data_IF_245497214295
#
_entry.id   IF_245497214295
#
_cell.length_a   1.000
_cell.length_b   1.000
_cell.length_c   1.000
_cell.angle_alpha   90.00
_cell.angle_beta   90.00
_cell.angle_gamma   90.00
#
_symmetry.space_group_name_H-M   'P 1'
#
loop_
_entity.id
_entity.type
_entity.pdbx_description
1 polymer ?
#
# COMPACT_ATOMS: atom_id res chain seq x y z
N UNK A 1 23.08 37.96 -28.07
CA UNK A 1 22.01 37.91 -28.44
C UNK A 1 21.59 36.18 -28.70
N UNK A 2 20.08 36.06 -27.90
CA UNK A 2 19.73 35.31 -27.58
C UNK A 2 18.98 34.41 -28.82
N UNK A 3 19.46 32.93 -28.86
CA UNK A 3 19.18 31.87 -30.08
C UNK A 3 18.36 31.64 -29.37
N UNK A 4 17.71 31.50 -28.55
CA UNK A 4 16.58 30.83 -28.01
C UNK A 4 14.96 30.76 -28.79
N UNK A 5 14.86 32.01 -29.67
CA UNK A 5 13.32 32.11 -30.49
C UNK A 5 13.86 31.65 -31.91
N UNK A 6 15.04 31.45 -32.88
CA UNK A 6 15.00 31.02 -34.10
C UNK A 6 14.48 29.97 -34.29
N UNK A 7 13.88 29.78 -35.50
CA UNK A 7 13.51 27.96 -35.97
C UNK A 7 14.79 27.86 -36.23
N UNK A 8 15.22 26.17 -35.90
CA UNK A 8 16.20 25.84 -36.40
C UNK A 8 16.91 25.97 -38.18
N UNK A 9 15.34 25.93 -39.23
CA UNK A 9 15.92 26.66 -40.19
C UNK A 9 16.40 27.90 -40.48
N UNK A 10 16.17 28.78 -39.50
CA UNK A 10 16.33 30.11 -39.88
C UNK A 10 18.12 30.53 -39.60
N UNK A 11 18.34 29.09 -38.44
CA UNK A 11 19.82 29.22 -38.07
C UNK A 11 20.75 28.32 -39.28
N UNK A 12 20.37 27.66 -39.71
CA UNK A 12 21.33 27.24 -41.00
C UNK A 12 21.29 27.91 -41.97
N UNK A 13 20.01 28.91 -42.18
CA UNK A 13 20.24 29.89 -42.89
C UNK A 13 21.06 30.97 -43.24
N UNK A 14 21.26 31.31 -41.95
CA UNK A 14 22.57 32.82 -41.56
C UNK A 14 23.45 31.98 -41.47
N UNK A 15 23.95 30.50 -40.88
CA UNK A 15 25.00 30.20 -41.06
C UNK A 15 25.82 29.82 -42.61
N UNK A 16 24.53 28.79 -43.05
CA UNK A 16 24.99 28.66 -44.99
C UNK A 16 25.41 30.42 -45.37
N UNK A 17 24.66 31.34 -45.40
CA UNK A 17 24.95 32.67 -45.61
C UNK A 17 26.77 33.05 -45.31
N UNK A 18 26.88 33.13 -44.10
CA UNK A 18 27.90 33.46 -43.79
C UNK A 18 29.63 32.70 -44.25
N UNK A 19 29.00 31.52 -44.21
CA UNK A 19 29.78 30.52 -45.28
C UNK A 19 29.95 30.90 -46.49
N UNK A 20 29.09 31.02 -47.63
CA UNK A 20 29.11 31.45 -48.64
C UNK A 20 29.88 32.74 -48.67
N UNK A 21 29.63 34.07 -48.00
CA UNK A 21 30.02 35.20 -47.74
C UNK A 21 31.73 35.04 -47.08
N UNK A 22 32.04 34.10 -46.46
CA UNK A 22 33.23 34.00 -46.21
C UNK A 22 34.23 33.35 -47.12
N UNK A 23 33.50 32.16 -47.53
CA UNK A 23 34.57 31.75 -49.09
C UNK A 23 34.81 32.35 -50.15
N UNK A 24 33.73 33.23 -50.42
CA UNK A 24 34.02 34.09 -51.63
C UNK A 24 35.05 35.79 -51.79
N UNK A 25 35.15 35.71 -50.29
CA UNK A 25 35.78 37.02 -49.59
C UNK A 25 37.02 36.23 -49.36
N UNK A 26 36.98 35.00 -49.24
CA UNK A 26 38.85 34.21 -49.46
C UNK A 26 39.23 34.27 -50.99
N UNK A 27 38.06 33.49 -51.66
CA UNK A 27 38.26 33.26 -52.70
C UNK A 27 38.83 34.71 -53.58
N UNK A 28 38.59 36.17 -53.85
CA UNK A 28 38.25 37.43 -54.22
C UNK A 28 39.73 37.40 -53.43
N UNK A 29 40.17 37.51 -52.23
CA UNK A 29 41.61 37.71 -51.71
C UNK A 29 42.70 37.41 -52.76
N UNK A 30 42.44 35.78 -52.56
CA UNK A 30 43.75 34.80 -53.18
C UNK A 30 43.52 35.48 -54.42
N UNK A 31 42.17 35.47 -55.66
CA UNK A 31 42.41 36.16 -56.92
C UNK A 31 43.47 37.72 -57.42
N UNK A 32 43.29 38.71 -56.13
CA UNK A 32 44.69 39.70 -56.08
C UNK A 32 45.60 39.19 -55.57
N UNK A 33 46.09 38.51 -55.00
CA UNK A 33 47.35 37.87 -54.83
C UNK A 33 47.71 36.97 -56.06
N UNK A 34 47.32 36.35 -57.07
CA UNK A 34 48.13 35.36 -57.87
C UNK A 34 47.67 35.81 -59.12
N UNK A 35 46.88 37.14 -59.43
CA UNK A 35 46.43 37.35 -60.42
C UNK A 35 45.82 36.39 -61.47
N UNK A 36 45.47 35.27 -61.16
CA UNK A 36 45.26 33.71 -62.05
C UNK A 36 43.63 33.57 -62.34
N UNK A 37 43.11 33.66 -62.91
CA UNK A 37 41.52 33.40 -63.10
C UNK A 37 41.17 31.75 -62.64
N UNK A 38 42.23 30.93 -63.26
CA UNK A 38 41.94 29.54 -62.58
C UNK A 38 41.70 29.81 -60.94
N UNK A 39 42.02 30.15 -60.31
CA UNK A 39 41.65 30.61 -58.81
C UNK A 39 40.13 30.51 -58.35
N UNK A 40 39.29 31.54 -59.17
CA UNK A 40 37.99 31.96 -59.02
C UNK A 40 37.28 30.74 -59.48
N UNK A 41 37.27 29.73 -60.92
CA UNK A 41 37.35 28.53 -61.12
C UNK A 41 37.11 27.59 -59.99
N UNK A 42 38.55 27.01 -59.39
CA UNK A 42 38.47 26.43 -58.45
C UNK A 42 37.90 26.94 -56.97
N UNK A 43 37.49 28.44 -56.69
CA UNK A 43 36.88 28.72 -55.21
C UNK A 43 35.18 28.37 -55.92
N UNK A 44 34.54 28.86 -56.94
CA UNK A 44 33.03 28.65 -57.21
C UNK A 44 33.16 26.85 -57.30
N UNK A 45 33.85 25.95 -57.50
CA UNK A 45 33.95 24.75 -57.27
C UNK A 45 33.91 24.31 -55.48
N UNK A 46 34.76 25.09 -54.98
CA UNK A 46 34.72 24.43 -53.66
C UNK A 46 33.20 25.06 -52.63
N UNK A 47 32.70 26.20 -53.00
CA UNK A 47 31.54 26.90 -52.88
C UNK A 47 30.49 26.01 -53.29
N UNK A 48 30.27 25.61 -54.50
CA UNK A 48 29.31 24.39 -54.70
C UNK A 48 29.27 23.23 -54.37
N UNK A 49 30.44 22.76 -53.90
CA UNK A 49 30.13 21.39 -52.83
C UNK A 49 30.34 21.81 -51.49
N UNK A 50 30.24 22.85 -50.71
CA UNK A 50 30.12 23.26 -49.85
C UNK A 50 28.34 23.48 -49.34
N UNK A 51 27.51 23.80 -50.27
CA UNK A 51 26.46 24.38 -50.35
C UNK A 51 25.81 22.61 -50.32
N UNK A 52 26.20 21.87 -51.81
CA UNK A 52 25.72 20.44 -51.46
C UNK A 52 25.76 19.54 -50.52
N UNK A 53 27.09 20.06 -49.67
CA UNK A 53 27.09 19.31 -48.47
C UNK A 53 26.18 19.68 -47.37
N UNK A 54 26.15 20.73 -46.84
CA UNK A 54 25.06 21.48 -46.26
C UNK A 54 23.95 21.50 -46.78
N UNK A 55 23.47 21.10 -47.39
CA UNK A 55 22.33 20.64 -48.27
C UNK A 55 22.01 19.22 -47.93
N UNK A 56 22.37 18.88 -48.00
CA UNK A 56 22.34 17.09 -47.70
C UNK A 56 22.57 16.93 -46.26
N UNK A 57 23.36 17.62 -45.21
CA UNK A 57 22.89 17.78 -44.23
C UNK A 57 22.21 18.18 -43.42
N UNK A 58 21.38 19.15 -43.93
CA UNK A 58 20.01 20.00 -43.46
C UNK A 58 18.91 18.78 -43.53
N UNK A 59 18.79 18.09 -44.80
CA UNK A 59 18.04 17.06 -45.40
C UNK A 59 18.31 15.92 -44.39
N UNK A 60 19.77 15.38 -44.20
CA UNK A 60 19.26 14.19 -43.14
C UNK A 60 18.85 14.94 -41.82
N UNK A 61 19.69 15.87 -41.07
CA UNK A 61 19.67 16.09 -40.15
C UNK A 61 18.21 16.38 -39.74
N UNK A 62 17.27 17.17 -40.52
CA UNK A 62 15.40 17.45 -40.55
C UNK A 62 15.01 16.06 -40.53
N UNK A 63 15.16 15.13 -41.48
CA UNK A 63 14.25 13.76 -41.75
C UNK A 63 14.95 13.27 -40.09
N UNK A 64 16.17 12.98 -39.70
CA UNK A 64 15.95 12.34 -38.37
C UNK A 64 15.47 12.38 -36.85
N UNK A 65 15.51 14.08 -37.04
CA UNK A 65 13.77 15.32 -36.26
C UNK A 65 12.62 14.65 -36.39
N UNK A 66 12.42 14.84 -37.54
CA UNK A 66 10.96 14.77 -37.70
C UNK A 66 10.72 13.49 -37.68
N UNK A 67 11.63 11.92 -37.59
CA UNK A 67 11.31 10.63 -37.11
C UNK A 67 10.68 10.11 -35.73
N UNK A 68 12.10 11.40 -35.02
CA UNK A 68 12.28 10.96 -33.61
C UNK A 68 11.06 12.34 -32.92
N UNK A 69 10.24 12.63 -33.52
CA UNK A 69 9.28 13.86 -32.92
C UNK A 69 8.19 13.09 -33.01
N UNK A 70 8.00 12.28 -34.27
CA UNK A 70 6.48 11.08 -34.66
C UNK A 70 6.41 10.31 -33.66
N UNK A 71 8.00 9.56 -33.42
CA UNK A 71 8.21 8.21 -32.51
C UNK A 71 7.52 8.64 -31.19
N UNK A 72 7.84 10.10 -30.53
CA UNK A 72 7.50 10.81 -29.09
C UNK A 72 6.27 11.02 -28.87
N UNK A 73 5.84 11.34 -30.02
CA UNK A 73 4.17 11.63 -30.25
C UNK A 73 3.84 10.46 -30.36
N UNK A 74 3.78 9.47 -30.97
CA UNK A 74 3.43 7.99 -31.11
C UNK A 74 3.09 7.76 -29.62
N UNK A 75 4.36 7.33 -28.83
CA UNK A 75 4.56 7.21 -27.86
C UNK A 75 3.90 7.85 -26.86
N UNK A 76 3.55 8.96 -27.01
CA UNK A 76 2.93 10.01 -25.57
C UNK A 76 1.19 9.31 -26.37
N UNK A 77 0.67 9.60 -27.15
CA UNK A 77 -0.55 9.11 -27.76
C UNK A 77 -0.69 7.88 -27.25
N UNK A 78 -0.26 7.20 -27.12
CA UNK A 78 -0.12 5.13 -26.78
C UNK A 78 -0.03 5.43 -25.26
N UNK A 79 0.97 6.40 -24.65
CA UNK A 79 0.55 6.11 -23.32
C UNK A 79 -0.86 6.63 -22.47
N UNK A 80 -1.21 7.84 -23.75
CA UNK A 80 -2.61 8.63 -22.96
C UNK A 80 -3.66 7.45 -23.41
N UNK A 81 -3.65 6.44 -24.38
CA UNK A 81 -4.47 5.62 -25.05
C UNK A 81 -4.41 4.57 -23.56
N UNK A 82 -3.42 4.67 -22.89
CA UNK A 82 -3.37 3.41 -21.66
C UNK A 82 -2.78 1.78 -22.57
N UNK A 83 -2.12 2.20 -23.32
CA UNK A 83 -1.41 0.80 -24.33
C UNK A 83 -0.05 0.66 -23.37
N UNK A 84 -0.16 -0.65 -23.30
CA UNK A 84 0.94 -0.93 -22.36
C UNK A 84 2.01 -1.40 -23.13
N UNK A 85 1.92 -1.46 -24.58
CA UNK A 85 3.23 -1.22 -25.42
C UNK A 85 4.05 -0.21 -26.44
N UNK A 86 4.95 0.50 -24.96
CA UNK A 86 6.24 0.89 -25.17
C UNK A 86 7.38 0.56 -25.80
N UNK A 87 7.31 0.39 -27.57
CA UNK A 87 8.13 0.03 -28.15
C UNK A 87 9.17 1.00 -28.34
N UNK A 88 10.58 1.37 -27.55
CA UNK A 88 11.02 2.40 -28.08
C UNK A 88 12.57 1.59 -28.74
N UNK A 89 12.90 2.41 -29.85
CA UNK A 89 13.78 1.59 -30.75
C UNK A 89 14.74 1.76 -29.53
N UNK A 90 15.41 0.76 -29.49
CA UNK A 90 16.82 0.33 -28.38
C UNK A 90 18.28 0.94 -28.88
N UNK A 91 18.20 1.48 -30.21
CA UNK A 91 19.25 1.59 -30.82
C UNK A 91 19.68 3.10 -30.78
N UNK A 92 19.98 3.50 -29.50
CA UNK A 92 21.11 4.82 -29.79
C UNK A 92 21.35 5.07 -28.52
N UNK A 93 23.11 5.13 -28.27
CA UNK A 93 23.32 6.10 -27.34
C UNK A 93 23.25 7.47 -27.16
N UNK A 94 22.19 7.68 -27.91
CA UNK A 94 21.97 9.43 -28.36
C UNK A 94 21.19 9.71 -27.13
N UNK A 95 21.18 11.49 -26.77
CA UNK A 95 20.49 12.02 -25.97
C UNK A 95 19.39 12.18 -25.94
N UNK A 96 18.65 11.83 -27.14
CA UNK A 96 16.95 11.85 -27.16
C UNK A 96 16.78 9.84 -26.69
N UNK A 97 17.21 9.06 -27.17
CA UNK A 97 16.74 7.76 -26.37
C UNK A 97 17.03 8.07 -24.82
N UNK A 98 17.94 8.80 -24.03
CA UNK A 98 17.49 9.02 -23.05
C UNK A 98 16.93 9.76 -22.12
N UNK A 99 15.54 10.54 -23.22
CA UNK A 99 14.71 11.34 -23.43
C UNK A 99 13.53 10.52 -22.92
N UNK A 100 13.78 9.34 -24.20
CA UNK A 100 12.39 8.42 -24.10
C UNK A 100 12.52 7.39 -22.93
N UNK A 101 13.93 7.24 -22.66
CA UNK A 101 13.83 6.14 -20.84
C UNK A 101 13.21 7.28 -20.02
N UNK A 102 13.56 8.27 -19.93
CA UNK A 102 13.07 9.66 -18.84
C UNK A 102 11.78 9.26 -18.76
N UNK A 103 10.95 9.68 -20.24
CA UNK A 103 9.61 9.52 -20.45
C UNK A 103 8.69 8.05 -19.99
N UNK A 104 9.11 7.18 -20.22
CA UNK A 104 8.98 5.93 -20.46
C UNK A 104 8.56 5.35 -18.58
N UNK A 105 10.08 5.44 -17.74
CA UNK A 105 9.74 5.56 -16.36
C UNK A 105 8.90 6.22 -15.71
N UNK A 106 8.68 7.69 -16.10
CA UNK A 106 7.54 8.18 -15.73
C UNK A 106 6.56 8.22 -15.92
N UNK A 107 5.94 7.89 -16.89
CA UNK A 107 4.96 6.76 -17.38
C UNK A 107 4.34 5.87 -16.22
N UNK A 108 5.61 4.99 -16.04
CA UNK A 108 5.71 3.55 -15.01
C UNK A 108 5.35 4.03 -13.94
N UNK A 109 6.11 5.37 -13.15
CA UNK A 109 5.36 5.54 -12.07
C UNK A 109 3.97 6.31 -11.92
N UNK A 110 3.52 6.97 -13.15
CA UNK A 110 2.39 7.37 -12.57
C UNK A 110 1.10 5.87 -13.01
N UNK A 111 1.75 5.03 -13.79
CA UNK A 111 0.38 4.06 -13.43
C UNK A 111 0.63 3.29 -12.30
N UNK A 112 1.61 3.20 -11.98
CA UNK A 112 2.47 2.48 -10.51
C UNK A 112 1.56 3.35 -9.39
N UNK A 113 1.49 5.03 -9.35
CA UNK A 113 0.69 5.56 -8.51
C UNK A 113 -1.33 5.60 -8.94
N UNK A 114 -1.24 5.35 -10.12
CA UNK A 114 -2.65 5.23 -10.39
C UNK A 114 -3.00 4.10 -9.85
N UNK A 115 -2.65 3.03 -10.01
CA UNK A 115 -2.63 1.82 -9.74
C UNK A 115 -2.99 1.65 -7.87
N UNK A 116 -2.02 2.10 -7.45
CA UNK A 116 -2.00 2.51 -6.11
C UNK A 116 -3.67 3.33 -5.22
N UNK A 117 -3.69 4.30 -5.95
CA UNK A 117 -5.19 5.22 -5.69
C UNK A 117 -6.47 3.76 -6.20
N UNK A 118 -6.33 3.50 -6.90
CA UNK A 118 -7.49 2.43 -7.14
C UNK A 118 -7.78 1.53 -6.29
N UNK A 119 -6.77 0.90 -6.14
CA UNK A 119 -6.34 0.08 -4.92
C UNK A 119 -7.17 0.64 -3.36
N UNK A 120 -6.29 1.74 -3.11
CA UNK A 120 -6.89 2.54 -1.75
C UNK A 120 -8.26 3.03 -2.36
N UNK A 121 -8.70 3.06 -3.52
CA UNK A 121 -10.08 3.37 -3.46
C UNK A 121 -11.16 2.50 -3.13
N UNK A 122 -10.47 1.37 -3.99
CA UNK A 122 -11.57 -0.15 -3.66
C UNK A 122 -11.68 -0.43 -2.35
N UNK A 123 -10.59 -0.03 -1.46
CA UNK A 123 -10.49 -0.61 -0.46
C UNK A 123 -11.59 0.36 0.68
N UNK A 124 -11.05 1.55 0.75
CA UNK A 124 -12.30 2.66 0.76
C UNK A 124 -13.48 2.06 0.88
N UNK A 125 -13.89 2.01 -0.29
CA UNK A 125 -15.31 1.53 -1.03
C UNK A 125 -15.45 0.41 0.14
N UNK A 126 -15.00 -0.81 0.21
CA UNK A 126 -15.15 -1.90 0.94
C UNK A 126 -15.64 -1.72 2.14
N UNK A 127 -14.62 -0.78 2.97
CA UNK A 127 -15.09 -0.39 4.21
C UNK A 127 -15.95 0.02 4.70
N UNK A 128 -16.61 0.86 3.90
CA UNK A 128 -17.93 2.24 3.85
C UNK A 128 -19.19 0.71 3.84
N UNK A 129 -18.79 -0.15 3.06
CA UNK A 129 -20.33 -1.24 2.25
C UNK A 129 -20.09 -2.29 3.79
N UNK A 130 -18.83 -2.52 4.31
CA UNK A 130 -18.72 -3.13 5.59
C UNK A 130 -19.12 -2.96 6.92
N UNK A 131 -19.06 -1.52 6.84
CA UNK A 131 -19.73 -1.01 8.00
C UNK A 131 -20.92 -0.60 7.88
N UNK A 132 -21.18 -0.19 6.98
CA UNK A 132 -23.11 -0.05 6.67
C UNK A 132 -23.82 -1.72 7.14
N UNK A 133 -22.85 -3.03 6.25
CA UNK A 133 -23.58 -3.75 6.61
C UNK A 133 -23.55 -4.08 8.32
N UNK A 134 -22.38 -3.59 9.23
CA UNK A 134 -22.42 -4.18 10.47
C UNK A 134 -23.28 -3.17 11.58
N UNK A 135 -23.23 -1.75 10.76
CA UNK A 135 -24.38 -0.98 11.57
C UNK A 135 -25.65 -1.21 11.25
N UNK A 136 -26.63 -1.89 10.10
CA UNK A 136 -27.78 -1.65 9.55
C UNK A 136 -28.59 -3.01 10.57
N UNK A 137 -27.75 -4.14 10.60
CA UNK A 137 -28.13 -4.87 11.69
C UNK A 137 -28.47 -5.03 13.13
N UNK A 138 -27.83 -4.47 14.32
CA UNK A 138 -28.01 -3.84 14.94
C UNK A 138 -28.89 -2.67 15.26
N UNK A 139 -28.99 -1.74 14.23
CA UNK A 139 -29.79 -1.10 14.16
C UNK A 139 -31.46 -1.30 13.85
N UNK A 140 -31.44 -2.20 12.78
CA UNK A 140 -32.54 -2.82 12.28
C UNK A 140 -33.61 -3.76 14.03
N UNK A 141 -32.46 -4.04 14.53
CA UNK A 141 -32.89 -5.12 15.30
C UNK A 141 -33.48 -4.31 16.74
N UNK A 142 -32.68 -3.00 16.73
CA UNK A 142 -33.01 -2.03 18.26
C UNK A 142 -34.47 -1.32 17.58
N UNK A 143 -34.60 -1.21 16.85
CA UNK A 143 -35.96 -0.43 15.97
C UNK A 143 -37.39 -1.53 15.95
N UNK A 144 -36.75 -2.74 15.34
CA UNK A 144 -37.48 -4.16 15.76
C UNK A 144 -38.48 -4.72 17.50
N UNK A 145 -36.91 -4.24 18.37
CA UNK A 145 -37.20 -4.41 19.78
C UNK A 145 -38.27 -3.22 20.48
N UNK A 146 -37.92 -1.99 20.03
CA UNK A 146 -38.18 -1.02 20.14
C UNK A 146 -40.01 -0.93 19.81
N UNK A 147 -40.22 -0.86 18.89
CA UNK A 147 -41.66 -1.28 18.07
C UNK A 147 -42.33 -2.39 18.89
N UNK A 148 -41.82 -3.21 19.02
CA UNK A 148 -42.89 -4.25 20.03
C UNK A 148 -42.59 -3.93 21.40
N UNK A 149 -42.21 -3.60 21.58
CA UNK A 149 -42.34 -2.64 23.56
C UNK A 149 -42.71 -1.74 23.53
N UNK A 150 -43.42 -0.71 22.09
CA UNK A 150 -44.47 -0.07 22.33
C UNK A 150 -46.00 -0.20 21.61
N UNK A 151 -45.84 -1.56 20.77
CA UNK A 151 -47.22 -1.60 19.85
C UNK A 151 -48.02 -3.14 20.75
N UNK A 152 -46.72 -4.00 21.07
CA UNK A 152 -47.83 -5.34 21.71
C UNK A 152 -47.40 -5.01 23.63
N UNK A 153 -48.87 -5.78 23.72
CA UNK A 153 -49.22 -5.85 25.75
C UNK A 153 -48.24 -7.38 25.71
N UNK A 154 -47.43 -7.28 27.28
CA UNK A 154 -46.11 -8.19 27.39
C UNK A 154 -46.43 -8.00 28.68
N UNK A 155 -45.63 -9.11 29.31
CA UNK A 155 -45.57 -9.12 30.56
C UNK A 155 -44.03 -8.70 30.92
N UNK A 156 -44.22 -7.91 32.12
CA UNK A 156 -42.91 -7.72 33.05
C UNK A 156 -41.08 -8.62 32.22
N UNK A 157 -41.41 -9.67 32.45
CA UNK A 157 -40.38 -10.73 32.15
C UNK A 157 -40.10 -10.39 30.67
N UNK A 158 -40.96 -10.56 29.55
CA UNK A 158 -40.46 -10.47 28.70
C UNK A 158 -40.09 -8.93 27.74
N UNK A 159 -40.93 -7.84 28.85
CA UNK A 159 -40.53 -6.75 28.20
C UNK A 159 -38.68 -6.46 29.14
N UNK A 160 -38.39 -6.94 30.50
CA UNK A 160 -37.22 -7.56 30.77
C UNK A 160 -35.98 -7.82 29.57
N UNK A 161 -36.35 -9.20 28.86
CA UNK A 161 -35.76 -9.71 27.84
C UNK A 161 -35.72 -8.83 26.78
N UNK A 162 -36.69 -8.10 26.15
CA UNK A 162 -36.71 -7.35 25.29
C UNK A 162 -35.38 -5.82 25.37
N UNK A 163 -35.39 -5.17 26.37
CA UNK A 163 -34.70 -4.53 27.06
C UNK A 163 -33.37 -4.83 27.34
N UNK A 164 -32.89 -6.13 28.06
CA UNK A 164 -31.62 -7.17 27.33
C UNK A 164 -31.26 -6.93 26.26
N UNK A 165 -31.52 -7.24 25.36
CA UNK A 165 -31.98 -7.42 23.97
C UNK A 165 -31.19 -5.92 23.47
N UNK A 166 -31.92 -4.54 23.59
CA UNK A 166 -31.92 -3.70 23.24
C UNK A 166 -30.29 -3.23 24.05
N UNK A 167 -30.20 -3.87 25.14
CA UNK A 167 -28.80 -3.02 25.93
C UNK A 167 -27.48 -4.43 24.69
N UNK A 168 -27.78 -5.25 25.04
CA UNK A 168 -26.91 -6.26 23.68
C UNK A 168 -26.06 -5.73 22.24
N UNK A 169 -27.37 -4.77 21.50
CA UNK A 169 -27.01 -4.35 20.72
C UNK A 169 -26.78 -3.28 20.54
N UNK A 170 -26.62 -2.34 21.86
CA UNK A 170 -26.42 -0.73 21.84
C UNK A 170 -24.64 -1.10 22.25
N UNK A 171 -24.61 -1.94 22.92
CA UNK A 171 -23.02 -2.57 23.94
C UNK A 171 -22.19 -3.04 22.63
N UNK A 172 -22.83 -4.29 21.11
CA UNK A 172 -22.04 -3.92 19.67
C UNK A 172 -21.94 -2.91 19.39
N UNK A 173 -22.66 -2.01 19.02
CA UNK A 173 -22.63 -0.71 18.24
C UNK A 173 -21.16 0.42 18.82
N UNK A 174 -21.55 0.11 20.42
CA UNK A 174 -20.41 0.82 21.23
C UNK A 174 -18.81 0.20 20.65
N UNK A 175 -18.88 -1.49 20.89
CA UNK A 175 -17.61 -1.49 20.44
C UNK A 175 -17.12 -1.84 19.04
N UNK A 176 -18.16 -2.10 17.86
CA UNK A 176 -18.02 -1.33 16.48
C UNK A 176 -17.36 -0.10 16.74
N UNK A 177 -17.65 0.83 17.29
CA UNK A 177 -17.49 2.39 17.09
C UNK A 177 -16.07 1.99 17.93
N UNK A 178 -15.86 1.73 18.68
CA UNK A 178 -14.49 1.93 19.27
C UNK A 178 -13.26 1.21 18.67
N UNK A 179 -13.89 -0.06 18.14
CA UNK A 179 -12.52 -0.91 17.51
C UNK A 179 -12.38 0.35 15.54
N UNK A 180 -13.28 0.50 15.32
CA UNK A 180 -13.65 1.71 14.03
C UNK A 180 -12.02 2.96 14.65
N UNK A 181 -12.41 3.71 15.58
CA UNK A 181 -11.44 4.65 15.59
C UNK A 181 -10.28 4.48 16.42
N UNK A 182 -10.11 3.14 16.77
CA UNK A 182 -8.85 2.64 17.01
C UNK A 182 -8.04 2.04 15.87
N UNK A 183 -8.45 1.72 14.88
CA UNK A 183 -7.81 1.33 13.31
C UNK A 183 -7.88 2.68 12.62
N UNK A 184 -8.81 3.07 12.24
CA UNK A 184 -8.27 4.34 11.74
C UNK A 184 -7.60 5.51 12.51
N UNK A 185 -7.53 5.80 13.37
CA UNK A 185 -6.37 6.10 14.52
C UNK A 185 -4.92 5.27 13.80
N UNK A 186 -4.59 3.81 14.08
CA UNK A 186 -3.62 3.62 13.73
C UNK A 186 -3.48 3.89 12.11
N UNK A 187 -4.15 3.64 11.22
CA UNK A 187 -3.66 3.52 9.66
C UNK A 187 -3.49 5.19 8.88
N UNK A 188 -4.07 5.78 9.77
CA UNK A 188 -3.57 7.30 9.55
C UNK A 188 -2.21 7.94 10.03
N UNK A 189 -1.56 7.12 11.06
CA UNK A 189 -0.16 7.57 11.23
C UNK A 189 -0.84 8.81 12.63
N UNK A 190 -2.24 8.89 13.09
CA UNK A 190 -1.89 9.33 14.10
C UNK A 190 -1.69 9.27 15.10
N UNK A 191 -1.80 7.91 15.51
CA UNK A 191 -0.91 7.18 16.59
C UNK A 191 0.18 6.69 16.34
N UNK A 192 1.60 7.26 16.71
CA UNK A 192 2.71 7.15 17.08
C UNK A 192 2.81 6.17 17.60
N UNK A 193 3.10 4.88 17.46
CA UNK A 193 3.79 3.44 18.46
C UNK A 193 4.96 3.93 19.06
N UNK A 194 5.30 3.96 20.17
CA UNK A 194 6.20 4.79 21.59
C UNK A 194 6.89 3.16 22.14
N UNK A 195 8.06 2.79 21.21
CA UNK A 195 8.53 1.65 21.61
C UNK A 195 9.85 1.95 22.43
N UNK A 196 9.40 1.13 23.37
CA UNK A 196 10.75 1.26 24.89
C UNK A 196 11.02 0.21 25.06
N UNK A 197 11.83 -0.11 25.53
CA UNK A 197 12.78 -1.02 26.61
C UNK A 197 11.88 -1.51 27.72
N UNK A 198 10.93 -2.27 27.95
CA UNK A 198 10.10 -2.54 28.97
C UNK A 198 10.09 -4.18 28.79
N UNK A 199 9.53 -4.52 30.31
CA UNK A 199 9.47 -6.12 30.74
C UNK A 199 8.16 -6.43 29.66
N UNK A 200 8.12 -7.80 29.03
CA UNK A 200 6.89 -8.18 28.32
C UNK A 200 6.76 -9.03 29.02
N UNK A 201 6.74 -9.25 30.40
CA UNK A 201 6.13 -9.95 31.46
C UNK A 201 4.81 -9.26 31.67
N UNK A 202 5.02 -8.08 31.73
CA UNK A 202 4.10 -6.64 32.51
C UNK A 202 2.99 -6.64 31.49
N UNK A 203 3.49 -6.76 29.94
CA UNK A 203 2.59 -6.30 28.80
C UNK A 203 1.59 -7.82 28.88
N UNK A 204 1.92 -8.72 29.13
CA UNK A 204 1.49 -9.88 28.81
C UNK A 204 0.55 -10.02 30.16
N UNK A 205 1.14 -10.02 31.16
CA UNK A 205 0.53 -9.40 32.33
C UNK A 205 -1.19 -8.77 32.54
N UNK A 206 -0.99 -7.72 31.32
CA UNK A 206 -1.52 -6.38 31.54
C UNK A 206 -2.78 -6.82 29.86
N UNK A 207 -2.20 -8.00 29.31
CA UNK A 207 -3.23 -8.29 28.43
C UNK A 207 -4.57 -9.78 29.07
N UNK A 208 -3.96 -10.34 29.71
CA UNK A 208 -4.29 -11.38 30.53
C UNK A 208 -5.01 -10.94 31.48
N UNK A 209 -5.32 -9.84 31.71
CA UNK A 209 -6.05 -9.34 33.27
C UNK A 209 -7.57 -9.27 32.12
N UNK A 210 -7.25 -8.47 31.07
CA UNK A 210 -8.99 -8.18 30.26
C UNK A 210 -9.51 -9.91 29.92
N UNK A 211 -8.95 -10.95 30.12
CA UNK A 211 -10.02 -12.09 29.73
C UNK A 211 -10.07 -13.15 31.00
N UNK A 212 -9.53 -13.12 32.30
CA UNK A 212 -9.41 -13.46 33.38
C UNK A 212 -10.98 -14.32 33.64
N UNK A 213 -12.05 -13.41 33.81
CA UNK A 213 -13.25 -13.24 34.07
C UNK A 213 -14.16 -14.47 33.34
N UNK A 214 -13.56 -14.01 32.07
CA UNK A 214 -14.55 -14.81 31.00
C UNK A 214 -13.93 -16.28 30.64
N UNK A 215 -12.62 -16.43 30.98
CA UNK A 215 -12.09 -17.53 31.30
C UNK A 215 -12.60 -18.59 32.42
N UNK A 216 -12.41 -17.85 33.71
CA UNK A 216 -13.41 -18.42 35.01
C UNK A 216 -14.59 -18.96 34.57
N UNK A 217 -15.45 -17.62 33.94
CA UNK A 217 -16.98 -18.55 33.62
C UNK A 217 -16.86 -19.53 32.66
N UNK A 218 -16.25 -19.84 32.00
CA UNK A 218 -16.03 -21.20 31.06
C UNK A 218 -15.00 -21.82 31.70
N UNK A 219 -14.50 -21.82 32.86
CA UNK A 219 -13.89 -22.71 33.43
C UNK A 219 -12.49 -23.43 32.53
N UNK A 220 -11.92 -22.20 31.56
CA UNK A 220 -11.09 -22.38 30.86
C UNK A 220 -10.17 -22.33 31.79
N UNK A 221 -8.79 -23.60 31.23
CA UNK A 221 -7.09 -23.88 32.52
C UNK A 221 -6.64 -22.43 31.47
N UNK A 222 -5.86 -21.40 32.09
CA UNK A 222 -4.95 -20.87 31.21
C UNK A 222 -3.75 -20.81 32.12
N UNK A 223 -2.88 -21.15 30.75
CA UNK A 223 -0.83 -21.49 31.50
C UNK A 223 -0.34 -19.99 30.83
N UNK A 224 1.25 -19.70 31.87
CA UNK A 224 1.59 -18.74 31.38
C UNK A 224 3.10 -19.53 31.59
N UNK A 225 3.96 -19.40 30.36
CA UNK A 225 5.16 -19.56 30.39
C UNK A 225 5.99 -18.00 29.68
N UNK A 226 6.19 -17.14 30.58
CA UNK A 226 7.10 -16.06 30.05
C UNK A 226 8.34 -15.67 30.64
N UNK A 227 9.30 -15.50 30.86
CA UNK A 227 10.76 -15.15 30.79
C UNK A 227 10.69 -13.97 32.18
N UNK A 228 10.17 -14.15 33.51
CA UNK A 228 9.63 -12.50 34.10
C UNK A 228 10.80 -11.25 33.85
N UNK A 229 11.97 -11.19 33.16
CA UNK A 229 13.29 -10.74 33.13
C UNK A 229 13.52 -10.13 31.98
N UNK A 230 12.84 -10.59 30.92
CA UNK A 230 12.95 -10.36 29.34
C UNK A 230 12.89 -8.73 29.27
N UNK A 231 13.85 -8.08 28.94
CA UNK A 231 13.39 -6.94 28.51
C UNK A 231 13.30 -6.70 26.50
N UNK A 232 12.45 -6.28 26.10
CA UNK A 232 13.21 -5.78 24.64
C UNK A 232 11.98 -4.34 24.19
N UNK A 233 12.47 -3.87 23.19
CA UNK A 233 11.93 -2.50 22.61
C UNK A 233 10.63 -3.28 22.30
N UNK A 234 9.54 -2.23 22.46
CA UNK A 234 8.46 -2.31 22.10
C UNK A 234 7.65 -1.38 22.48
N UNK A 235 6.19 -1.18 21.53
CA UNK A 235 4.94 -0.49 22.87
C UNK A 235 4.23 -1.65 23.46
N UNK A 236 4.21 -1.66 24.53
CA UNK A 236 3.95 -1.95 25.94
C UNK A 236 2.28 -2.26 25.59
N UNK A 237 1.77 -0.72 25.90
CA UNK A 237 0.34 -0.48 25.57
C UNK A 237 -0.42 -1.28 24.47
N UNK A 238 0.05 -1.28 23.18
CA UNK A 238 -0.41 -1.63 21.43
C UNK A 238 0.09 -3.07 21.58
N UNK A 239 0.96 -3.28 22.26
CA UNK A 239 1.31 -5.16 21.99
C UNK A 239 0.14 -5.49 23.10
N UNK A 240 0.02 -5.20 24.31
CA UNK A 240 -1.01 -5.60 25.09
C UNK A 240 -2.53 -5.83 24.32
N UNK A 241 -2.72 -4.64 23.60
CA UNK A 241 -3.89 -4.60 22.56
C UNK A 241 -3.93 -5.94 22.10
N UNK A 242 -3.24 -5.78 21.66
CA UNK A 242 -3.05 -7.06 20.12
C UNK A 242 -2.93 -8.49 20.82
N UNK A 243 -2.31 -8.71 21.89
CA UNK A 243 -2.50 -9.98 23.00
C UNK A 243 -3.50 -10.08 23.24
N UNK A 244 -4.35 -8.90 23.75
CA UNK A 244 -5.87 -8.98 24.21
C UNK A 244 -6.86 -9.96 23.03
N UNK A 245 -6.25 -8.88 22.18
CA UNK A 245 -7.26 -9.59 20.98
C UNK A 245 -7.14 -11.01 20.29
N UNK A 246 -6.32 -11.65 21.10
CA UNK A 246 -5.45 -12.91 20.31
C UNK A 246 -6.42 -13.98 21.40
N UNK A 247 -6.24 -13.33 22.77
CA UNK A 247 -6.40 -13.82 24.00
C UNK A 247 -7.90 -14.43 24.18
N UNK A 248 -8.69 -12.87 23.38
CA UNK A 248 -10.26 -13.13 23.24
C UNK A 248 -10.93 -13.96 22.81
N UNK A 249 -10.33 -14.08 21.45
CA UNK A 249 -11.16 -15.01 20.46
C UNK A 249 -10.10 -16.57 20.94
N UNK A 250 -9.64 -16.88 21.61
CA UNK A 250 -9.01 -18.05 22.55
C UNK A 250 -9.97 -18.63 23.35
N UNK A 251 -10.49 -17.51 24.14
CA UNK A 251 -11.67 -17.71 25.21
C UNK A 251 -12.83 -17.97 24.67
N UNK A 252 -13.00 -17.42 23.65
CA UNK A 252 -14.38 -16.88 22.56
C UNK A 252 -14.61 -18.37 22.25
N UNK A 253 -13.82 -18.93 21.22
CA UNK A 253 -13.87 -20.19 20.44
C UNK A 253 -12.95 -21.84 21.37
N UNK A 254 -12.85 -21.61 22.43
CA UNK A 254 -12.63 -22.59 23.20
C UNK A 254 -13.95 -23.01 24.01
N UNK A 255 -14.17 -24.15 23.92
CA UNK A 255 -15.47 -24.62 24.99
C UNK A 255 -15.09 -24.56 26.45
N UNK A 256 -16.18 -24.29 27.20
CA UNK A 256 -16.01 -24.83 28.80
C UNK A 256 -14.92 -26.25 28.83
N UNK A 257 -14.03 -25.53 30.29
CA UNK A 257 -13.36 -26.80 30.42
C UNK A 257 -11.95 -26.62 29.49
N UNK A 258 -12.26 -26.21 28.43
CA UNK A 258 -10.73 -26.21 27.93
C UNK A 258 -9.63 -25.72 28.24
N UNK A 259 -8.58 -25.27 27.07
CA UNK A 259 -6.88 -24.94 27.81
C UNK A 259 -6.25 -23.84 27.11
N UNK A 260 -5.87 -22.95 27.21
CA UNK A 260 -5.35 -21.66 26.54
C UNK A 260 -3.77 -21.41 27.24
N UNK A 261 -2.84 -21.39 26.48
CA UNK A 261 -1.66 -21.25 26.96
C UNK A 261 -0.79 -20.11 26.05
N UNK A 262 -0.24 -19.21 26.67
CA UNK A 262 0.79 -18.11 26.44
C UNK A 262 2.22 -18.67 26.43
N UNK A 263 2.83 -19.09 25.94
CA UNK A 263 4.34 -19.17 25.74
C UNK A 263 5.33 -17.93 24.89
N UNK A 264 6.25 -17.32 25.68
CA UNK A 264 7.09 -16.24 25.08
C UNK A 264 8.91 -17.15 25.23
N UNK A 265 9.42 -17.22 23.88
CA UNK A 265 10.65 -17.84 23.77
C UNK A 265 11.28 -16.19 22.77
N UNK A 266 12.42 -16.25 23.62
CA UNK A 266 13.38 -15.02 22.87
C UNK A 266 14.29 -15.87 21.75
N UNK A 267 14.53 -15.44 20.44
CA UNK A 267 15.46 -15.75 19.81
C UNK A 267 16.20 -14.71 19.69
N UNK A 268 17.38 -15.10 18.99
CA UNK A 268 18.23 -14.18 18.20
C UNK A 268 17.75 -12.96 17.51
N UNK A 269 16.89 -12.73 16.75
CA UNK A 269 16.56 -11.66 15.94
C UNK A 269 14.91 -11.57 15.99
N UNK A 270 14.08 -12.10 17.02
CA UNK A 270 13.09 -11.80 17.42
C UNK A 270 12.61 -12.29 18.92
N UNK A 271 11.57 -11.93 19.43
CA UNK A 271 10.68 -12.43 20.38
C UNK A 271 9.58 -12.99 19.68
N UNK A 272 9.21 -14.16 20.31
CA UNK A 272 7.89 -15.17 19.92
C UNK A 272 7.46 -15.04 20.69
N UNK A 273 5.80 -14.56 20.46
CA UNK A 273 4.74 -15.00 20.96
C UNK A 273 3.66 -15.16 21.38
N UNK A 274 3.43 -17.05 21.50
CA UNK A 274 2.84 -17.62 21.05
C UNK A 274 1.13 -17.69 21.84
N UNK A 275 0.02 -18.00 21.69
CA UNK A 275 -1.23 -17.96 22.20
C UNK A 275 -1.53 -19.66 21.61
N UNK A 276 -2.02 -19.88 22.40
CA UNK A 276 -2.43 -21.80 21.44
C UNK A 276 -3.63 -22.22 22.64
N UNK A 277 -4.73 -21.85 21.83
CA UNK A 277 -5.95 -22.96 22.27
C UNK A 277 -6.39 -24.11 21.79
N UNK A 278 -6.99 -25.05 22.75
CA UNK A 278 -7.78 -26.26 22.41
C UNK A 278 -9.23 -26.26 21.73
N UNK A 279 -9.67 -25.14 21.23
CA UNK A 279 -10.96 -25.06 20.84
C UNK A 279 -11.13 -25.44 19.44
N UNK A 280 -12.07 -25.03 18.93
CA UNK A 280 -12.79 -25.80 17.42
C UNK A 280 -11.95 -25.70 16.23
N UNK A 281 -10.34 -24.55 16.15
CA UNK A 281 -9.83 -24.68 14.97
C UNK A 281 -10.26 -23.64 13.83
N UNK A 282 -9.57 -23.75 12.57
CA UNK A 282 -9.62 -22.82 11.95
C UNK A 282 -9.23 -24.02 10.41
N UNK A 283 -10.32 -23.81 9.75
CA UNK A 283 -9.63 -24.52 8.12
C UNK A 283 -8.99 -23.83 7.70
N UNK A 284 -7.67 -24.36 6.87
CA UNK A 284 -6.77 -23.94 6.33
C UNK A 284 -6.94 -22.58 4.75
N UNK A 285 -7.93 -22.63 4.42
CA UNK A 285 -8.46 -21.96 3.41
C UNK A 285 -9.02 -20.63 3.90
N UNK A 286 -9.21 -20.67 5.41
CA UNK A 286 -9.59 -19.46 6.48
C UNK A 286 -8.47 -18.69 7.03
N UNK A 287 -7.42 -19.14 7.20
CA UNK A 287 -6.29 -19.05 8.06
C UNK A 287 -5.55 -17.45 7.56
N UNK A 288 -6.21 -17.48 6.02
CA UNK A 288 -5.49 -15.92 5.46
C UNK A 288 -6.86 -15.04 5.67
N UNK A 289 -7.68 -15.17 5.67
CA UNK A 289 -9.08 -14.68 5.33
C UNK A 289 -9.51 -14.06 7.20
N UNK A 290 -8.82 -14.87 8.20
CA UNK A 290 -9.37 -14.31 9.49
C UNK A 290 -9.09 -13.31 9.76
N UNK A 291 -7.73 -12.61 9.07
CA UNK A 291 -6.63 -11.67 9.35
C UNK A 291 -8.19 -10.03 8.43
N UNK A 292 -8.48 -10.28 7.38
CA UNK A 292 -9.33 -8.78 6.82
C UNK A 292 -10.56 -8.72 7.50
N UNK A 293 -10.71 -7.26 7.71
CA UNK A 293 -11.30 -7.00 8.51
C UNK A 293 -13.17 -7.06 8.27
N UNK A 294 -13.67 -7.09 9.57
CA UNK A 294 -15.17 -7.63 9.51
C UNK A 294 -15.57 -9.44 9.23
N UNK A 295 -14.42 -10.02 8.83
CA UNK A 295 -14.52 -11.46 8.64
C UNK A 295 -15.16 -12.33 9.45
N UNK A 296 -15.46 -12.65 9.32
CA UNK A 296 -16.28 -14.20 10.18
C UNK A 296 -16.75 -15.13 9.59
N UNK A 297 -16.13 -16.33 10.21
CA UNK A 297 -17.11 -17.89 9.55
C UNK A 297 -18.34 -17.72 9.77
N UNK A 298 -19.07 -18.28 9.11
CA UNK A 298 -20.63 -18.58 9.12
C UNK A 298 -20.98 -19.32 10.30
N UNK A 299 -20.09 -20.21 10.33
CA UNK A 299 -20.14 -21.55 11.69
C UNK A 299 -20.19 -20.84 13.13
N UNK A 300 -19.52 -19.37 12.84
CA UNK A 300 -19.53 -18.72 14.35
C UNK A 300 -20.19 -17.26 14.44
N UNK A 301 -20.87 -17.10 13.69
CA UNK A 301 -22.17 -15.53 13.76
C UNK A 301 -22.52 -16.02 15.08
N UNK A 302 -23.40 -16.68 15.64
CA UNK A 302 -23.68 -16.50 17.17
C UNK A 302 -22.71 -16.42 18.42
N UNK A 303 -21.85 -16.10 18.31
CA UNK A 303 -20.53 -15.75 19.32
C UNK A 303 -20.69 -14.16 19.21
N UNK A 304 -20.44 -13.45 20.29
CA UNK A 304 -20.13 -12.33 20.15
C UNK A 304 -18.91 -11.76 19.46
N UNK A 305 -18.66 -10.72 18.65
CA UNK A 305 -17.84 -9.61 17.95
C UNK A 305 -18.10 -9.51 16.58
N UNK A 306 -17.20 -8.53 16.24
CA UNK A 306 -17.47 -7.85 14.66
C UNK A 306 -16.46 -8.06 13.52
N UNK A 307 -15.34 -9.16 14.21
CA UNK A 307 -14.22 -9.47 13.36
C UNK A 307 -13.06 -8.26 13.38
N UNK A 308 -13.02 -7.80 14.17
CA UNK A 308 -12.03 -6.76 13.69
C UNK A 308 -10.57 -6.95 14.80
N UNK A 309 -11.26 -8.02 15.36
CA UNK A 309 -10.07 -8.24 16.21
C UNK A 309 -8.35 -8.63 16.09
N UNK A 310 -9.02 -9.20 15.10
CA UNK A 310 -7.23 -10.01 14.67
C UNK A 310 -6.68 -9.11 13.61
N UNK A 311 -7.61 -8.30 12.84
CA UNK A 311 -7.23 -7.42 12.05
C UNK A 311 -6.17 -6.23 12.75
N UNK A 312 -6.62 -5.77 13.73
CA UNK A 312 -6.45 -4.84 14.75
C UNK A 312 -5.00 -5.51 15.22
N UNK A 313 -5.05 -6.39 15.93
CA UNK A 313 -3.75 -7.34 16.21
C UNK A 313 -2.98 -7.32 15.19
N UNK A 314 -2.49 -7.75 13.98
CA UNK A 314 -1.98 -7.68 12.58
C UNK A 314 -1.56 -6.46 12.70
N UNK A 315 -2.73 -4.99 12.16
CA UNK A 315 -1.89 -3.86 11.92
C UNK A 315 -0.86 -3.59 13.00
N UNK A 316 -1.27 -4.00 14.39
CA UNK A 316 -0.04 -3.21 15.85
C UNK A 316 0.96 -3.83 15.33
N UNK A 317 0.81 -5.18 15.34
CA UNK A 317 1.93 -6.01 15.20
C UNK A 317 2.96 -5.60 14.02
N UNK A 318 2.34 -5.38 12.73
CA UNK A 318 3.24 -5.06 11.64
C UNK A 318 3.26 -3.67 11.82
N UNK A 319 2.92 -2.51 12.25
CA UNK A 319 3.47 -1.34 12.62
C UNK A 319 4.51 -1.28 13.51
N UNK A 320 5.20 -2.35 14.17
CA UNK A 320 6.03 -2.57 14.60
C UNK A 320 7.37 -3.42 14.41
N UNK A 321 7.30 -3.53 12.80
CA UNK A 321 8.07 -4.62 12.12
C UNK A 321 7.85 -5.78 12.61
N UNK A 322 6.95 -6.43 13.10
CA UNK A 322 6.50 -7.62 13.39
C UNK A 322 6.17 -8.16 12.05
N UNK A 323 5.23 -9.33 12.63
CA UNK A 323 3.98 -10.18 11.97
C UNK A 323 3.08 -11.37 13.14
N UNK A 324 2.13 -11.84 12.35
CA UNK A 324 1.52 -13.03 12.98
C UNK A 324 0.91 -13.73 12.31
N UNK A 325 1.26 -15.17 12.78
CA UNK A 325 1.72 -16.49 12.41
C UNK A 325 0.44 -16.95 12.72
N UNK A 326 -0.46 -18.09 11.91
CA UNK A 326 -1.12 -18.77 12.55
C UNK A 326 -1.17 -20.36 12.19
N UNK A 327 -1.48 -21.51 12.54
CA UNK A 327 -1.64 -22.53 12.99
C UNK A 327 -2.27 -23.08 13.30
N UNK A 328 -3.50 -23.87 12.75
CA UNK A 328 -4.76 -24.30 12.84
C UNK A 328 -5.52 -25.35 12.24
N UNK A 329 -6.14 -26.76 12.85
CA UNK A 329 -6.69 -27.36 11.77
C UNK A 329 -8.38 -27.59 12.49
N UNK A 330 -8.95 -27.60 11.93
CA UNK A 330 -10.31 -27.81 12.47
C UNK A 330 -10.42 -29.36 13.60
N UNK A 331 -11.06 -28.86 14.77
CA UNK A 331 -10.93 -29.69 15.77
C UNK A 331 -9.89 -29.84 16.88
N UNK A 332 -8.68 -29.38 16.49
CA UNK A 332 -7.66 -29.37 17.29
C UNK A 332 -6.77 -27.95 17.70
N UNK A 333 -8.06 -26.90 17.60
CA UNK A 333 -7.49 -25.74 17.98
C UNK A 333 -6.87 -24.31 17.36
N UNK A 334 -6.21 -23.68 17.47
CA UNK A 334 -5.73 -22.45 16.93
C UNK A 334 -4.37 -22.42 17.88
N UNK A 335 -3.05 -21.82 17.44
CA UNK A 335 -2.21 -21.29 17.52
C UNK A 335 -1.40 -20.03 16.65
N UNK A 336 -1.69 -19.05 17.45
CA UNK A 336 -1.20 -17.57 16.86
C UNK A 336 0.30 -17.18 17.39
N UNK A 337 1.45 -16.94 16.58
CA UNK A 337 2.13 -16.81 17.12
C UNK A 337 3.00 -15.16 16.60
N UNK A 338 3.00 -14.33 17.68
CA UNK A 338 3.04 -13.23 17.29
C UNK A 338 5.06 -12.94 17.44
N UNK A 339 5.57 -12.50 16.17
CA UNK A 339 7.01 -12.55 16.04
C UNK A 339 6.90 -10.94 15.66
N UNK A 340 8.43 -10.51 16.83
CA UNK A 340 8.40 -8.37 16.97
C UNK A 340 9.85 -8.75 16.74
N UNK A 341 10.59 -7.95 16.27
CA UNK A 341 12.03 -8.04 16.33
C UNK A 341 12.61 -7.36 17.84
N UNK A 342 13.72 -8.07 17.98
CA UNK A 342 14.33 -8.33 19.12
C UNK A 342 15.26 -6.68 19.64
N UNK A 343 15.46 -6.36 17.95
CA UNK A 343 16.49 -4.62 18.49
C UNK A 343 14.91 -3.36 17.65
#
# INVERSE_FOLDING_TARGET
>A
MKLQGLSVKRLFFYVTIGLILSMTAAAVVLYFITEQAAVLAVGGVLILCALAWLLALTQILGKKLALFTSDLCGTLDNMIAGNKGISLSEDSETQLARIGHRMARLYQIMQEDRRRVEEDRQELQSLVSDISHQVKTPVSNLKMATDTLLEKPMTEAERTDFIRGIRTQTDKLDFLFQALVKTSRLETGVIQLDKKSCRLYDTVAQAMSGIVYAAEKKEISVSVNCPEKLMFSHDSKWTAEALFNLLDNAVKYTSAGGKISVSVVQWEMYVEIKVADNGKGISESNQAAIFRRFYREEEVHSEPGVGIGLYLAREIITRQGGYIKVVSAPGNGSEFSIMLPAK
#
